data_IF_745477884653
#
_entry.id   IF_745477884653
#
_cell.length_a   1.000
_cell.length_b   1.000
_cell.length_c   1.000
_cell.angle_alpha   90.00
_cell.angle_beta   90.00
_cell.angle_gamma   90.00
#
_symmetry.space_group_name_H-M   'P 1'
#
loop_
_entity.id
_entity.type
_entity.pdbx_description
1 polymer ?
#
# COMPACT_ATOMS: atom_id res chain seq x y z
N UNK A 1 -24.07 -0.52 23.67
CA UNK A 1 -23.61 -1.79 23.30
C UNK A 1 -23.40 -2.22 21.40
N UNK A 2 -23.89 -1.26 20.75
CA UNK A 2 -23.39 -1.00 19.51
C UNK A 2 -22.60 -0.35 19.14
N UNK A 3 -21.66 0.26 20.09
CA UNK A 3 -20.72 1.10 19.80
C UNK A 3 -19.39 0.19 19.49
N UNK A 4 -19.56 -0.66 20.23
CA UNK A 4 -18.63 -1.79 20.54
C UNK A 4 -18.20 -2.66 18.88
N UNK A 5 -19.45 -2.82 18.03
CA UNK A 5 -19.64 -3.23 16.92
C UNK A 5 -18.84 -2.13 15.78
N UNK A 6 -19.52 -1.60 15.54
CA UNK A 6 -19.51 -0.17 14.62
C UNK A 6 -17.54 -0.04 15.47
N UNK A 7 -17.12 0.63 16.16
CA UNK A 7 -15.28 0.22 16.46
C UNK A 7 -14.97 -0.83 15.75
N UNK A 8 -15.15 -1.96 16.21
CA UNK A 8 -14.55 -3.22 15.64
C UNK A 8 -14.92 -3.28 14.11
N UNK A 9 -15.75 -3.30 13.37
CA UNK A 9 -15.76 -2.85 11.76
C UNK A 9 -15.19 -1.68 11.07
N UNK A 10 -15.08 -0.86 11.74
CA UNK A 10 -14.66 0.49 11.38
C UNK A 10 -13.00 0.21 10.79
N UNK A 11 -12.16 -0.57 12.23
CA UNK A 11 -11.26 -0.61 12.53
C UNK A 11 -10.55 -2.28 11.75
N UNK A 12 -11.63 -2.97 11.19
CA UNK A 12 -10.97 -3.93 10.64
C UNK A 12 -10.88 -3.69 9.28
N UNK A 13 -12.01 -2.62 8.56
CA UNK A 13 -11.98 -1.58 7.73
C UNK A 13 -10.55 -1.15 7.37
N UNK A 14 -9.70 -0.29 8.04
CA UNK A 14 -8.77 0.34 7.90
C UNK A 14 -7.62 -0.10 8.09
N UNK A 15 -7.35 -1.49 8.94
CA UNK A 15 -6.47 -2.14 8.43
C UNK A 15 -6.64 -2.85 7.19
N UNK A 16 -7.11 -3.36 6.38
CA UNK A 16 -7.43 -3.55 5.54
C UNK A 16 -7.13 -3.04 4.48
N UNK A 17 -7.39 -1.71 4.40
CA UNK A 17 -7.01 -0.38 3.41
C UNK A 17 -5.44 -0.15 3.47
N UNK A 18 -5.06 -0.14 4.55
CA UNK A 18 -3.71 -0.32 4.82
C UNK A 18 -2.86 -1.60 4.72
N UNK A 19 -3.47 -2.50 5.02
CA UNK A 19 -2.44 -3.58 4.00
C UNK A 19 -2.78 -3.64 2.71
N UNK A 20 -3.89 -3.57 2.17
CA UNK A 20 -3.78 -3.34 0.59
C UNK A 20 -2.66 -2.24 -0.06
N UNK A 21 -2.57 -1.32 1.49
CA UNK A 21 -1.52 -0.08 0.95
C UNK A 21 -0.29 0.04 0.78
N UNK A 22 -0.18 -1.37 1.80
CA UNK A 22 1.48 -1.76 1.55
C UNK A 22 1.52 -2.68 0.81
N UNK A 23 0.87 -3.68 0.65
CA UNK A 23 1.05 -4.83 -0.51
C UNK A 23 0.97 -3.79 -1.98
N UNK A 24 -0.03 -2.95 -1.84
CA UNK A 24 -0.10 -2.42 -3.56
C UNK A 24 1.27 -2.01 -3.53
N UNK A 25 2.07 -0.91 -2.86
CA UNK A 25 3.57 -0.56 -2.91
C UNK A 25 4.87 -0.85 -2.58
N UNK A 26 4.28 -2.94 -2.03
CA UNK A 26 5.40 -3.79 -2.25
C UNK A 26 5.49 -4.50 -3.38
N UNK A 27 4.36 -5.02 -4.14
CA UNK A 27 3.47 -5.20 -5.44
C UNK A 27 4.20 -4.19 -6.63
N UNK A 28 4.46 -3.28 -6.58
CA UNK A 28 5.40 -2.49 -7.38
C UNK A 28 4.26 -1.74 -8.35
N UNK A 29 3.09 -1.75 -8.01
CA UNK A 29 2.34 -0.57 -8.37
C UNK A 29 2.84 0.66 -8.15
N UNK A 30 3.99 0.76 -8.46
CA UNK A 30 4.51 2.36 -8.57
C UNK A 30 4.59 2.93 -10.23
N UNK A 31 3.21 4.35 -9.83
CA UNK A 31 3.51 5.08 -10.85
C UNK A 31 4.35 5.70 -10.46
N UNK A 32 5.65 4.95 -10.96
CA UNK A 32 7.41 5.38 -10.40
C UNK A 32 7.61 5.45 -9.28
N UNK A 33 7.81 4.34 -8.59
CA UNK A 33 8.52 4.22 -7.04
C UNK A 33 9.95 4.35 -7.22
N UNK A 34 10.76 5.72 -7.13
CA UNK A 34 12.33 5.55 -6.94
C UNK A 34 12.77 5.18 -5.92
N UNK A 35 12.34 3.93 -5.42
CA UNK A 35 13.34 3.42 -4.50
C UNK A 35 14.05 2.12 -4.52
N UNK A 36 14.76 3.03 -5.96
CA UNK A 36 16.15 1.88 -6.25
C UNK A 36 17.19 2.31 -5.40
N UNK A 37 17.57 1.97 -4.96
CA UNK A 37 18.65 1.14 -4.07
C UNK A 37 19.37 0.33 -4.94
N UNK A 38 18.77 -0.29 -5.70
CA UNK A 38 19.64 -1.33 -7.03
C UNK A 38 18.90 -1.30 -8.42
N UNK A 39 18.05 -0.19 -8.77
CA UNK A 39 17.54 -0.36 -10.47
C UNK A 39 18.48 0.41 -11.04
N UNK A 40 19.33 -0.44 -11.67
CA UNK A 40 20.18 -0.55 -12.76
C UNK A 40 19.07 -0.27 -14.33
N UNK A 41 17.86 0.55 -14.45
CA UNK A 41 16.85 0.48 -15.81
C UNK A 41 15.81 1.62 -15.65
N UNK A 42 16.39 3.07 -14.75
CA UNK A 42 15.96 4.10 -14.85
C UNK A 42 17.05 4.82 -15.78
N UNK A 43 17.68 4.24 -16.68
CA UNK A 43 18.06 4.82 -18.24
C UNK A 43 17.15 5.18 -19.37
N UNK A 44 16.77 6.14 -18.88
CA UNK A 44 15.60 6.81 -20.10
C UNK A 44 16.08 5.53 -21.90
N UNK A 45 15.15 5.18 -22.14
CA UNK A 45 14.62 4.17 -23.57
C UNK A 45 15.05 6.01 -24.18
N UNK A 46 16.05 5.72 -25.35
CA UNK A 46 16.06 6.16 -26.51
C UNK A 46 14.68 6.82 -26.91
#
# INVERSE_FOLDING_TARGET
>A
MGTFVVGLVLFLIVAAVIRKMIKDHKAGKSSCGCDCGSCGMCHGKK
#
